data_IF_798101203075
#
_entry.id   IF_798101203075
#
_cell.length_a   1.000
_cell.length_b   1.000
_cell.length_c   1.000
_cell.angle_alpha   90.00
_cell.angle_beta   90.00
_cell.angle_gamma   90.00
#
_symmetry.space_group_name_H-M   'P 1'
#
loop_
_entity.id
_entity.type
_entity.pdbx_description
1 polymer ?
#
# COMPACT_ATOMS: atom_id res chain seq x y z
N UNK A 1 -3.37 10.81 -4.97
CA UNK A 1 -3.38 10.80 -3.32
C UNK A 1 -4.90 10.67 -2.58
N UNK A 2 -5.78 11.53 -3.38
CA UNK A 2 -6.97 11.21 -2.42
C UNK A 2 -7.60 9.72 -2.40
N UNK A 3 -7.07 8.87 -3.06
CA UNK A 3 -7.92 7.47 -2.63
C UNK A 3 -7.08 7.39 -1.23
N UNK A 4 -5.84 7.04 -1.02
CA UNK A 4 -5.09 6.42 -0.04
C UNK A 4 -6.13 7.85 1.04
N UNK A 5 -6.57 9.38 0.78
CA UNK A 5 -7.17 9.56 2.09
C UNK A 5 -8.40 9.18 2.63
N UNK A 6 -9.41 8.20 1.59
CA UNK A 6 -10.98 8.06 1.53
C UNK A 6 -11.05 6.80 2.25
N UNK A 7 -9.47 6.28 2.90
CA UNK A 7 -9.31 5.35 3.95
C UNK A 7 -9.82 6.11 5.32
N UNK A 8 -9.39 6.96 5.24
CA UNK A 8 -10.29 8.01 6.60
C UNK A 8 -10.98 8.85 6.79
N UNK A 9 -11.19 9.46 5.19
CA UNK A 9 -12.57 10.76 5.24
C UNK A 9 -13.90 10.22 4.48
N UNK A 10 -13.15 9.02 3.99
CA UNK A 10 -14.77 8.53 3.08
C UNK A 10 -14.73 9.95 1.81
N UNK A 11 -15.46 10.15 1.12
CA UNK A 11 -15.90 11.00 0.13
C UNK A 11 -15.34 11.87 0.73
N UNK A 12 -15.73 12.82 1.46
CA UNK A 12 -14.87 14.05 2.09
C UNK A 12 -13.34 14.27 1.64
N UNK A 13 -12.81 13.11 0.96
CA UNK A 13 -11.12 13.27 0.85
C UNK A 13 -11.21 13.72 -0.75
N UNK A 14 -12.16 13.69 -1.36
CA UNK A 14 -12.51 14.36 -2.99
C UNK A 14 -12.41 15.72 -2.93
N UNK A 15 -13.32 16.75 -1.55
CA UNK A 15 -13.47 17.97 -2.24
C UNK A 15 -12.37 18.87 -1.93
N UNK A 16 -11.37 18.90 -1.88
CA UNK A 16 -10.11 19.59 -2.14
C UNK A 16 -8.55 19.58 -1.21
N UNK A 17 -7.85 20.25 -1.37
CA UNK A 17 -6.12 20.14 -1.06
C UNK A 17 -6.05 19.32 -0.05
N UNK A 18 -6.81 19.62 1.50
CA UNK A 18 -6.91 18.66 2.57
C UNK A 18 -6.79 17.01 2.14
N UNK A 19 -7.33 16.46 1.40
CA UNK A 19 -7.58 14.89 1.04
C UNK A 19 -6.12 14.49 0.50
N UNK A 20 -5.60 15.90 -0.37
CA UNK A 20 -4.39 15.46 -1.08
C UNK A 20 -3.62 15.12 -0.35
N UNK A 21 -3.10 16.32 0.68
CA UNK A 21 -2.42 15.84 1.50
C UNK A 21 -2.45 14.64 2.26
N UNK A 22 -3.36 14.93 2.79
CA UNK A 22 -3.39 13.64 3.76
C UNK A 22 -3.27 12.61 3.01
N UNK A 23 -3.78 12.10 2.02
CA UNK A 23 -3.55 10.94 0.81
C UNK A 23 -2.22 10.62 0.67
N UNK A 24 -1.13 11.85 0.39
CA UNK A 24 0.12 11.77 0.19
C UNK A 24 0.73 11.13 0.78
N UNK A 25 0.36 11.71 2.62
CA UNK A 25 1.23 11.28 3.68
C UNK A 25 0.86 10.14 4.22
N UNK A 26 -0.27 9.51 3.85
CA UNK A 26 -0.88 8.09 4.15
C UNK A 26 -0.28 7.37 3.01
N UNK A 27 -0.57 7.63 1.88
CA UNK A 27 0.90 6.95 0.71
C UNK A 27 2.31 6.37 1.15
N UNK A 28 2.65 7.90 1.46
CA UNK A 28 4.52 7.26 1.93
C UNK A 28 4.79 6.44 3.36
N UNK A 29 3.89 7.14 4.20
CA UNK A 29 3.58 6.15 5.32
C UNK A 29 3.03 4.21 5.03
N UNK A 30 2.19 3.86 4.00
CA UNK A 30 2.07 2.35 4.00
C UNK A 30 3.31 2.29 2.82
N UNK A 31 4.06 3.25 1.83
CA UNK A 31 4.83 2.54 1.36
C UNK A 31 6.56 2.20 2.43
N UNK A 32 6.56 3.17 3.55
CA UNK A 32 7.54 3.13 4.53
C UNK A 32 7.21 2.01 5.59
N UNK A 33 6.02 1.95 6.16
CA UNK A 33 6.36 0.88 7.05
C UNK A 33 6.48 -0.25 7.00
N UNK A 34 6.18 -0.90 5.42
CA UNK A 34 6.77 -2.51 5.06
C UNK A 34 8.05 -2.14 4.82
N UNK A 35 8.60 -1.36 3.90
CA UNK A 35 10.08 -1.62 3.81
C UNK A 35 11.05 -1.01 5.38
N UNK A 36 10.78 -0.42 6.08
CA UNK A 36 11.35 -0.18 7.38
C UNK A 36 11.05 -1.82 8.03
N UNK A 37 10.32 -2.53 8.40
CA UNK A 37 9.87 -3.79 8.51
C UNK A 37 10.60 -4.28 7.85
N UNK A 38 10.82 -4.77 6.71
CA UNK A 38 12.00 -5.99 5.44
C UNK A 38 13.29 -5.30 5.93
N UNK A 39 13.17 -4.16 6.57
CA UNK A 39 14.78 -3.49 6.65
C UNK A 39 15.18 -4.27 7.75
N UNK A 40 13.72 -4.22 8.93
CA UNK A 40 13.90 -4.84 10.67
C UNK A 40 14.79 -6.20 10.28
N UNK A 41 14.00 -7.10 9.26
CA UNK A 41 14.24 -8.21 9.13
C UNK A 41 15.55 -8.32 8.79
N UNK A 42 16.02 -7.80 7.53
CA UNK A 42 17.16 -8.45 7.10
C UNK A 42 18.18 -8.42 7.81
N UNK A 43 18.23 -7.33 8.53
CA UNK A 43 19.14 -6.22 9.80
C UNK A 43 19.05 -7.67 10.34
N UNK A 44 18.55 -8.34 11.39
CA UNK A 44 18.58 -9.52 12.18
C UNK A 44 18.60 -10.65 11.39
N UNK A 45 19.02 -11.22 10.15
CA UNK A 45 18.42 -12.60 9.50
C UNK A 45 19.55 -12.26 8.04
N UNK A 46 20.59 -11.26 7.98
CA UNK A 46 21.35 -10.96 6.80
C UNK A 46 21.20 -11.75 5.52
N UNK A 47 21.02 -13.28 5.88
CA UNK A 47 20.79 -14.26 4.59
C UNK A 47 19.65 -13.55 3.73
N UNK A 48 18.67 -13.37 4.45
CA UNK A 48 17.65 -12.63 3.55
C UNK A 48 17.96 -12.01 2.34
N UNK A 49 18.81 -11.05 2.44
CA UNK A 49 19.51 -9.62 1.83
C UNK A 49 19.93 -10.66 0.78
N UNK A 50 20.18 -11.84 1.03
CA UNK A 50 21.29 -12.67 -0.31
C UNK A 50 20.39 -13.45 -1.58
N UNK A 51 18.86 -12.79 -1.42
CA UNK A 51 17.55 -13.19 -1.79
C UNK A 51 16.36 -11.78 -1.96
N UNK A 52 16.88 -11.18 -1.88
CA UNK A 52 15.75 -9.60 -2.25
C UNK A 52 14.83 -9.67 -3.32
N UNK A 53 15.41 -10.27 -4.48
CA UNK A 53 14.66 -10.90 -5.29
C UNK A 53 13.48 -11.90 -5.25
N UNK A 54 13.52 -12.51 -4.22
CA UNK A 54 12.32 -13.15 -3.70
C UNK A 54 11.71 -12.68 -2.48
N UNK A 55 12.30 -11.97 -1.70
CA UNK A 55 12.04 -11.10 -0.57
C UNK A 55 11.22 -10.03 -0.74
N UNK A 56 11.29 -8.96 -1.81
CA UNK A 56 10.58 -8.06 -2.79
C UNK A 56 8.97 -8.82 -2.72
N UNK A 57 9.25 -9.60 -3.84
CA UNK A 57 7.95 -9.91 -4.15
C UNK A 57 7.00 -10.79 -3.16
N UNK A 58 7.49 -11.00 -2.03
CA UNK A 58 7.01 -12.12 -1.34
C UNK A 58 6.41 -10.80 -0.08
N UNK A 59 7.06 -9.48 -0.03
CA UNK A 59 6.43 -8.45 0.80
C UNK A 59 6.11 -8.02 -0.15
N UNK A 60 5.38 -7.67 -0.89
CA UNK A 60 4.50 -7.87 -2.30
C UNK A 60 2.99 -8.27 -1.96
N UNK A 61 3.30 -9.82 -2.13
CA UNK A 61 2.15 -10.56 -2.03
C UNK A 61 1.43 -10.45 -0.67
N UNK A 62 2.40 -10.53 0.81
CA UNK A 62 1.57 -10.00 1.62
C UNK A 62 1.42 -8.60 1.98
N UNK A 63 1.77 -7.70 1.42
CA UNK A 63 0.58 -6.11 1.49
C UNK A 63 -0.28 -6.24 0.63
N UNK A 64 -0.34 -6.93 -0.53
CA UNK A 64 -1.25 -6.94 -1.54
C UNK A 64 -2.49 -7.32 -0.95
N UNK A 65 -2.58 -8.47 0.26
CA UNK A 65 -3.54 -9.27 0.83
C UNK A 65 -3.91 -8.06 2.46
N UNK A 66 -3.29 -7.90 2.49
CA UNK A 66 -3.15 -7.18 4.18
C UNK A 66 -4.11 -6.17 3.37
N UNK A 67 -3.65 -5.15 2.79
CA UNK A 67 -4.71 -4.11 2.02
C UNK A 67 -5.86 -4.66 2.20
N UNK A 68 -6.03 -5.80 1.24
CA UNK A 68 -7.53 -5.83 0.35
C UNK A 68 -8.39 -6.61 1.86
N UNK A 69 -7.58 -7.64 2.69
CA UNK A 69 -8.47 -7.74 3.84
C UNK A 69 -8.46 -7.61 5.20
N UNK A 70 -7.47 -6.67 5.61
CA UNK A 70 -6.97 -6.04 6.42
C UNK A 70 -7.46 -4.58 6.79
N UNK A 71 -7.18 -4.20 6.14
CA UNK A 71 -6.83 -2.61 6.19
C UNK A 71 -8.52 -1.68 5.08
N UNK A 72 -8.32 -2.39 3.94
CA UNK A 72 -9.39 -1.84 3.49
C UNK A 72 -10.77 -2.21 4.31
N UNK A 73 -11.10 -3.30 4.63
CA UNK A 73 -12.56 -3.87 5.07
C UNK A 73 -12.64 -2.63 6.21
N UNK A 74 -11.57 -2.50 7.05
CA UNK A 74 -11.31 -1.92 8.39
C UNK A 74 -11.39 -0.36 8.68
N UNK A 75 -11.28 0.08 7.27
CA UNK A 75 -11.37 1.71 6.87
C UNK A 75 -12.67 2.39 6.43
N UNK A 76 -12.34 3.50 6.22
CA UNK A 76 -13.70 4.40 5.90
C UNK A 76 -13.41 4.36 3.81
N UNK A 77 -12.53 3.23 3.51
CA UNK A 77 -12.07 3.46 1.75
C UNK A 77 -13.59 3.31 1.02
N UNK A 78 -13.65 4.43 0.01
CA UNK A 78 -14.68 4.46 -0.87
C UNK A 78 -14.01 5.00 -2.06
N UNK A 79 -14.61 5.19 -2.96
CA UNK A 79 -14.54 5.27 -4.63
C UNK A 79 -15.36 6.22 -5.29
N UNK A 80 -15.04 7.46 -5.41
CA UNK A 80 -15.55 7.80 -7.07
C UNK A 80 -16.35 6.86 -7.63
N UNK A 81 -17.40 7.15 -8.40
CA UNK A 81 -18.08 6.22 -9.64
C UNK A 81 -17.27 6.54 -10.59
N UNK A 82 -16.60 7.60 -10.89
CA UNK A 82 -15.43 7.66 -12.26
C UNK A 82 -14.02 6.46 -12.15
N UNK A 83 -13.81 6.27 -10.91
CA UNK A 83 -12.83 5.71 -10.63
C UNK A 83 -12.95 3.77 -10.66
N UNK A 84 -12.31 3.37 -12.23
CA UNK A 84 -12.42 2.04 -12.23
C UNK A 84 -11.47 1.40 -11.07
N UNK A 85 -11.25 0.28 -10.42
CA UNK A 85 -10.92 -0.46 -10.14
C UNK A 85 -9.61 -1.29 -10.82
N UNK A 86 -8.10 -0.88 -10.35
CA UNK A 86 -7.29 -1.38 -11.22
C UNK A 86 -7.53 -3.05 -11.16
N UNK A 87 -6.73 -4.08 -12.22
CA UNK A 87 -7.18 -5.32 -12.27
C UNK A 87 -6.59 -6.11 -11.42
N UNK A 88 -7.31 -7.04 -11.18
CA UNK A 88 -6.13 -7.92 -9.91
C UNK A 88 -4.69 -8.66 -10.34
N UNK A 89 -4.37 -8.96 -11.37
CA UNK A 89 -3.08 -9.47 -11.80
C UNK A 89 -2.05 -8.13 -12.20
N UNK A 90 -2.79 -6.92 -12.86
CA UNK A 90 -1.29 -6.10 -12.42
C UNK A 90 -1.00 -5.20 -11.49
N UNK A 91 -2.73 -5.23 -10.45
CA UNK A 91 -2.84 -4.65 -8.96
C UNK A 91 -1.27 -5.79 -8.23
N UNK A 92 -1.46 -6.92 -8.28
CA UNK A 92 -0.51 -8.08 -7.95
C UNK A 92 1.02 -7.69 -7.89
N UNK A 93 0.68 -7.53 -9.36
CA UNK A 93 2.52 -7.20 -9.94
C UNK A 93 3.27 -5.96 -9.63
N UNK A 94 2.66 -5.00 -9.58
CA UNK A 94 3.05 -3.39 -8.94
C UNK A 94 3.16 -3.58 -7.71
N UNK A 95 2.33 -4.41 -6.66
CA UNK A 95 3.04 -4.57 -5.13
C UNK A 95 3.92 -5.70 -5.19
N UNK A 96 4.26 -6.66 -5.87
CA UNK A 96 5.34 -7.55 -6.12
C UNK A 96 7.06 -6.90 -6.53
N UNK A 97 7.11 -6.32 -6.96
CA UNK A 97 8.05 -5.39 -8.01
C UNK A 97 8.11 -4.04 -8.29
N UNK A 98 7.40 -3.45 -8.07
CA UNK A 98 7.43 -1.47 -7.83
C UNK A 98 7.83 -1.39 -6.04
N UNK A 99 6.39 -1.96 -5.76
CA UNK A 99 7.02 -1.68 -3.95
C UNK A 99 7.78 -2.90 -3.30
N UNK A 100 7.80 -4.07 -3.64
CA UNK A 100 8.69 -4.94 -2.96
C UNK A 100 9.98 -5.02 -3.69
#
# INVERSE_FOLDING_TARGET
MQLAASSLMGMAAYAGATGFVLGTLLHVFVSVVPAVAYALVVWQVPVVNRWAWIGGPVLGIILFFFMGFVVLPLSAFTTPASVTPMPFVPALLIHMFGLG
#
